data_IF_139682333198
#
_entry.id   IF_139682333198
#
_cell.length_a   1.000
_cell.length_b   1.000
_cell.length_c   1.000
_cell.angle_alpha   90.00
_cell.angle_beta   90.00
_cell.angle_gamma   90.00
#
_symmetry.space_group_name_H-M   'P 1'
#
loop_
_entity.id
_entity.type
_entity.pdbx_description
1 polymer ?
#
# COMPACT_ATOMS: atom_id res chain seq x y z
N UNK A 1 13.70 -4.03 27.92
CA UNK A 1 13.79 -4.49 26.07
C UNK A 1 13.54 -4.04 25.29
N UNK A 2 14.45 -3.26 24.36
CA UNK A 2 13.90 -1.89 23.30
C UNK A 2 13.19 -3.18 22.80
N UNK A 3 12.13 -2.63 21.87
CA UNK A 3 11.79 -2.90 20.98
C UNK A 3 12.68 -2.77 19.61
N UNK A 4 12.75 -3.32 18.41
CA UNK A 4 13.42 -3.18 17.46
C UNK A 4 12.21 -2.48 16.30
N UNK A 5 12.86 -1.88 15.48
CA UNK A 5 12.44 -1.34 14.66
C UNK A 5 11.70 -2.37 14.12
N UNK A 6 12.00 -3.25 13.33
CA UNK A 6 11.76 -4.43 12.51
C UNK A 6 10.21 -5.33 13.10
N UNK A 7 10.65 -5.24 14.58
CA UNK A 7 9.62 -6.16 15.49
C UNK A 7 8.58 -5.23 15.22
N UNK A 8 8.51 -3.90 16.10
CA UNK A 8 7.73 -2.90 15.62
C UNK A 8 7.05 -2.65 14.00
N UNK A 9 7.59 -2.77 13.53
CA UNK A 9 6.65 -2.96 12.14
C UNK A 9 5.72 -3.93 11.10
N UNK A 10 6.53 -5.12 12.07
CA UNK A 10 5.76 -6.40 11.88
C UNK A 10 4.65 -6.46 12.81
N UNK A 11 4.76 -6.27 13.91
CA UNK A 11 3.72 -6.29 14.75
C UNK A 11 2.43 -4.88 14.72
N UNK A 12 2.44 -3.93 14.28
CA UNK A 12 2.06 -2.68 13.55
C UNK A 12 1.45 -3.14 12.54
N UNK A 13 1.86 -3.70 11.26
CA UNK A 13 1.56 -4.59 9.77
C UNK A 13 0.24 -5.30 10.25
N UNK A 14 1.13 -6.51 11.42
CA UNK A 14 -0.12 -7.68 11.78
C UNK A 14 -1.30 -7.05 12.01
N UNK A 15 -1.45 -6.00 13.05
CA UNK A 15 -2.93 -5.56 13.52
C UNK A 15 -3.60 -4.73 12.64
N UNK A 16 -2.82 -3.68 11.53
CA UNK A 16 -3.49 -3.41 10.28
C UNK A 16 -4.39 -4.66 9.60
N UNK A 17 -3.60 -5.38 9.25
CA UNK A 17 -3.68 -7.15 8.40
C UNK A 17 -5.39 -7.50 9.59
N UNK A 18 -5.24 -7.50 10.11
CA UNK A 18 -6.22 -8.15 11.15
C UNK A 18 -7.40 -7.24 11.07
N UNK A 19 -7.17 -5.93 11.50
CA UNK A 19 -8.12 -4.69 11.30
C UNK A 19 -8.81 -5.04 9.81
N UNK A 20 -8.45 -5.34 8.75
CA UNK A 20 -8.59 -5.16 7.39
C UNK A 20 -9.84 -6.30 7.32
N UNK A 21 -9.00 -7.63 8.10
CA UNK A 21 -10.08 -9.00 8.09
C UNK A 21 -11.10 -8.51 8.90
N UNK A 22 -10.97 -8.01 9.56
CA UNK A 22 -12.74 -7.49 10.14
C UNK A 22 -13.47 -6.48 9.77
N UNK A 23 -12.99 -5.96 8.68
CA UNK A 23 -13.53 -4.94 8.29
C UNK A 23 -14.22 -5.60 7.18
N UNK A 24 -13.46 -6.90 6.64
CA UNK A 24 -14.31 -7.46 5.37
C UNK A 24 -15.15 -8.35 6.11
N UNK A 25 -15.34 -8.64 7.27
CA UNK A 25 -16.25 -9.54 7.66
C UNK A 25 -17.49 -8.66 8.60
N UNK A 26 -17.74 -7.14 7.67
CA UNK A 26 -18.29 -6.26 7.91
C UNK A 26 -18.91 -6.02 9.79
N UNK A 27 -17.98 -6.34 10.32
CA UNK A 27 -18.09 -6.17 11.66
C UNK A 27 -17.96 -4.58 11.97
N UNK A 28 -19.39 -3.60 12.73
CA UNK A 28 -19.71 -2.52 13.35
C UNK A 28 -17.95 -1.74 13.88
N UNK A 29 -17.39 -1.48 13.34
CA UNK A 29 -16.56 -0.90 14.16
C UNK A 29 -16.60 0.70 14.03
N UNK A 30 -15.90 1.86 15.31
CA UNK A 30 -16.12 2.56 15.22
C UNK A 30 -14.86 3.44 14.49
N UNK A 31 -15.21 4.42 13.61
CA UNK A 31 -13.34 4.57 12.62
C UNK A 31 -12.86 5.61 13.85
N UNK A 32 -13.51 5.79 14.66
CA UNK A 32 -12.69 7.11 15.26
C UNK A 32 -12.19 5.99 16.53
N UNK A 33 -12.47 5.02 16.69
CA UNK A 33 -12.16 4.00 18.00
C UNK A 33 -10.63 3.81 17.19
N UNK A 34 -10.71 3.08 16.06
CA UNK A 34 -9.67 2.55 15.19
C UNK A 34 -8.58 3.71 14.77
N UNK A 35 -8.85 4.61 14.70
CA UNK A 35 -7.77 5.83 14.49
C UNK A 35 -7.26 6.23 15.78
N UNK A 36 -8.42 6.64 16.75
CA UNK A 36 -7.35 6.22 17.96
C UNK A 36 -6.19 5.42 18.38
N UNK A 37 -6.81 4.54 18.15
CA UNK A 37 -6.18 3.23 19.06
C UNK A 37 -4.40 3.08 17.87
N UNK A 38 -4.52 3.20 16.11
CA UNK A 38 -3.48 3.19 15.51
C UNK A 38 -2.35 4.32 15.97
N UNK A 39 -3.38 5.68 16.19
CA UNK A 39 -2.55 7.11 16.10
C UNK A 39 -1.62 7.14 17.80
N UNK A 40 -2.49 6.05 19.12
CA UNK A 40 -1.66 5.92 20.39
C UNK A 40 -0.56 5.02 20.01
N UNK A 41 -0.57 4.25 19.46
CA UNK A 41 0.57 3.15 18.85
C UNK A 41 1.93 3.61 18.53
N UNK A 42 1.54 4.33 17.40
CA UNK A 42 2.48 5.38 16.32
C UNK A 42 3.61 6.63 17.95
N UNK A 43 2.14 6.98 18.26
CA UNK A 43 2.75 7.85 19.31
C UNK A 43 3.44 7.38 20.52
N UNK A 44 3.19 6.55 21.08
CA UNK A 44 4.20 5.75 21.86
C UNK A 44 5.46 5.21 21.75
N UNK A 45 5.55 4.90 19.91
CA UNK A 45 6.66 4.26 19.53
C UNK A 45 7.56 5.66 19.21
N UNK A 46 6.84 6.31 18.61
CA UNK A 46 7.61 8.11 18.59
C UNK A 46 8.45 8.46 19.87
N UNK A 47 7.50 8.36 21.24
CA UNK A 47 8.33 9.07 21.71
C UNK A 47 9.54 8.28 22.79
N UNK A 48 9.15 7.01 22.50
CA UNK A 48 10.07 5.66 23.20
C UNK A 48 11.21 5.73 21.99
N UNK A 49 11.37 6.63 20.70
CA UNK A 49 12.43 6.16 19.77
C UNK A 49 12.43 8.12 19.07
N UNK A 50 12.58 9.08 20.16
CA UNK A 50 12.42 10.60 19.42
C UNK A 50 13.57 10.33 18.85
N UNK A 51 15.03 10.39 18.95
CA UNK A 51 16.44 10.45 18.84
C UNK A 51 16.80 9.96 17.73
N UNK A 52 15.77 8.53 17.09
CA UNK A 52 16.35 8.28 16.00
C UNK A 52 15.09 8.70 14.20
N UNK A 53 16.04 9.11 14.25
CA UNK A 53 14.92 9.52 12.25
C UNK A 53 14.53 8.34 11.92
N UNK A 54 14.94 7.48 12.14
CA UNK A 54 14.90 5.84 11.06
C UNK A 54 13.20 5.69 11.76
N UNK A 55 12.84 5.73 12.63
CA UNK A 55 11.59 5.06 13.55
C UNK A 55 10.26 6.57 12.72
N UNK A 56 10.75 7.39 12.34
CA UNK A 56 9.93 8.50 11.89
C UNK A 56 9.73 8.34 10.46
N UNK A 57 11.14 7.65 9.61
CA UNK A 57 10.76 7.42 8.35
C UNK A 57 10.07 6.00 8.07
N UNK A 58 10.06 5.17 9.04
CA UNK A 58 9.37 3.93 9.06
C UNK A 58 8.04 3.66 9.56
N UNK A 59 7.46 4.68 10.38
CA UNK A 59 6.48 5.01 10.64
C UNK A 59 5.63 5.67 9.35
N UNK A 60 6.26 6.47 9.27
CA UNK A 60 5.78 7.30 7.80
C UNK A 60 5.24 6.25 6.77
N UNK A 61 5.96 5.39 6.11
CA UNK A 61 5.78 4.02 5.28
C UNK A 61 4.58 3.28 6.18
N UNK A 62 4.41 2.62 7.33
CA UNK A 62 3.57 2.04 7.70
C UNK A 62 2.23 2.98 7.75
N UNK A 63 2.06 4.30 7.99
CA UNK A 63 0.84 5.06 8.19
C UNK A 63 0.51 5.18 6.82
N UNK A 64 1.55 5.69 5.58
CA UNK A 64 0.78 5.72 4.33
C UNK A 64 0.30 4.17 4.05
N UNK A 65 0.82 3.27 4.01
CA UNK A 65 0.19 1.96 3.90
C UNK A 65 -1.29 1.84 4.29
N UNK A 66 -1.44 2.01 5.56
CA UNK A 66 -2.63 2.21 6.68
C UNK A 66 -3.93 2.56 6.01
N UNK A 67 -2.99 4.22 5.16
CA UNK A 67 -4.34 5.14 5.12
C UNK A 67 -4.77 4.44 3.90
N UNK A 68 -3.80 4.40 2.95
CA UNK A 68 -4.30 3.65 1.16
C UNK A 68 -5.27 2.22 1.28
N UNK A 69 -4.48 1.87 2.25
CA UNK A 69 -5.82 0.76 2.25
C UNK A 69 -6.95 0.78 2.92
N UNK A 70 -7.16 1.59 3.90
CA UNK A 70 -8.59 2.37 4.27
C UNK A 70 -9.39 2.98 3.25
N UNK A 71 -8.65 3.75 2.66
CA UNK A 71 -9.15 4.32 1.43
C UNK A 71 -9.72 4.00 0.96
N UNK A 72 -9.02 2.92 -0.23
CA UNK A 72 -9.32 1.85 -1.35
C UNK A 72 -10.32 1.08 -0.88
N UNK A 73 -10.35 0.01 0.38
CA UNK A 73 -12.14 -0.42 0.72
C UNK A 73 -13.00 -0.09 0.97
N UNK A 74 -13.87 -0.85 0.73
CA UNK A 74 -15.14 -0.26 0.81
C UNK A 74 -15.75 -1.14 2.16
N UNK A 75 -15.63 0.41 2.92
CA UNK A 75 -16.02 0.23 4.51
C UNK A 75 -17.42 1.56 4.59
N UNK A 76 -17.91 1.23 5.83
CA UNK A 76 -19.00 2.54 6.71
C UNK A 76 -17.86 3.49 7.50
N UNK A 77 -16.95 3.88 7.36
CA UNK A 77 -16.14 4.27 7.69
C UNK A 77 -15.27 5.07 7.00
N UNK A 78 -15.10 4.83 5.79
CA UNK A 78 -14.39 5.62 5.00
C UNK A 78 -14.49 6.77 4.43
N UNK A 79 -15.37 7.32 4.68
CA UNK A 79 -15.70 8.69 4.58
C UNK A 79 -15.15 9.90 5.61
N UNK A 80 -15.26 8.83 6.68
CA UNK A 80 -15.05 9.86 7.84
C UNK A 80 -13.23 9.76 7.77
N UNK A 81 -12.33 8.08 7.68
CA UNK A 81 -10.96 8.31 7.24
C UNK A 81 -10.99 9.17 6.51
N UNK A 82 -11.23 9.44 5.51
CA UNK A 82 -10.70 10.62 4.45
C UNK A 82 -10.55 12.02 5.10
N UNK A 83 -11.18 12.43 5.50
CA UNK A 83 -11.47 13.38 6.48
C UNK A 83 -10.06 13.48 7.37
N UNK A 84 -10.03 12.27 8.31
CA UNK A 84 -9.31 12.20 9.45
C UNK A 84 -7.86 11.22 9.03
N UNK A 85 -7.23 11.35 7.73
CA UNK A 85 -6.05 10.29 7.62
C UNK A 85 -5.27 10.66 8.77
N UNK A 86 -4.55 9.22 9.00
CA UNK A 86 -3.22 8.87 9.99
C UNK A 86 -1.99 10.11 9.48
N UNK A 87 -1.92 10.25 8.33
CA UNK A 87 -1.07 10.74 8.01
C UNK A 87 -1.00 12.49 8.12
N UNK A 88 -2.24 13.26 8.14
CA UNK A 88 -2.91 14.70 8.81
C UNK A 88 -2.83 14.61 9.87
N UNK A 89 -3.02 13.80 10.33
CA UNK A 89 -2.91 13.71 12.22
C UNK A 89 -1.50 13.62 12.73
N UNK A 90 -0.82 12.62 12.08
CA UNK A 90 0.74 12.61 12.64
C UNK A 90 1.43 13.01 12.27
N UNK A 91 1.31 13.66 10.97
CA UNK A 91 2.77 14.31 10.26
C UNK A 91 2.06 15.68 9.31
N UNK A 92 0.90 16.19 9.61
CA UNK A 92 0.71 17.33 9.15
C UNK A 92 0.56 17.32 7.39
N UNK A 93 0.44 16.46 6.93
CA UNK A 93 0.80 16.12 5.15
C UNK A 93 -0.17 15.29 4.86
N UNK A 94 -0.49 15.32 3.47
CA UNK A 94 -1.47 14.69 2.75
C UNK A 94 -0.67 14.47 1.36
N UNK A 95 1.13 13.89 1.17
CA UNK A 95 1.30 13.76 0.39
C UNK A 95 2.34 12.59 0.03
N UNK A 96 1.81 11.35 1.11
CA UNK A 96 2.09 10.31 1.34
C UNK A 96 2.41 9.70 -0.31
N UNK A 97 1.44 9.66 -1.08
CA UNK A 97 1.93 9.44 -2.90
C UNK A 97 2.97 8.78 -3.11
N UNK A 98 3.93 11.08 -2.96
CA UNK A 98 5.10 11.02 -3.51
C UNK A 98 5.91 10.88 -2.35
N UNK A 99 5.86 11.48 -1.09
CA UNK A 99 6.64 11.52 0.20
C UNK A 99 7.48 10.56 0.06
N UNK A 100 6.54 9.42 0.22
CA UNK A 100 7.09 8.13 0.59
C UNK A 100 8.46 7.50 -0.12
N UNK A 101 8.24 7.28 -1.82
CA UNK A 101 8.95 7.25 -2.54
C UNK A 101 10.44 8.02 -2.24
N UNK A 102 10.17 9.32 -2.01
CA UNK A 102 11.20 9.94 -1.75
C UNK A 102 12.14 9.56 -0.42
N UNK A 103 11.44 9.53 0.55
CA UNK A 103 11.78 8.67 1.94
C UNK A 103 12.80 8.00 1.97
N UNK A 104 12.04 6.50 1.05
CA UNK A 104 12.32 5.15 0.38
C UNK A 104 14.01 5.35 -0.33
N UNK A 105 14.14 6.46 -1.30
CA UNK A 105 15.26 6.85 -1.88
C UNK A 105 16.39 7.41 -1.13
N UNK A 106 16.05 8.10 -0.07
CA UNK A 106 16.83 8.68 0.93
C UNK A 106 17.00 7.49 1.69
N UNK A 107 16.63 6.94 2.35
CA UNK A 107 16.74 5.01 3.20
C UNK A 107 17.88 4.34 2.07
N UNK A 108 17.58 4.22 1.09
CA UNK A 108 18.54 3.27 -0.15
C UNK A 108 20.18 3.98 -0.22
N UNK A 109 20.01 5.44 -0.30
CA UNK A 109 20.94 6.48 -0.36
C UNK A 109 22.08 5.94 0.62
N UNK A 110 21.31 5.77 1.88
CA UNK A 110 21.90 6.13 2.84
C UNK A 110 22.57 4.72 3.88
N UNK A 111 21.91 3.27 2.64
CA UNK A 111 21.85 2.06 2.98
C UNK A 111 21.38 1.94 4.63
N UNK A 112 19.81 2.59 5.20
CA UNK A 112 19.41 2.18 6.06
C UNK A 112 18.55 1.12 5.21
N UNK A 113 19.40 -0.33 5.82
CA UNK A 113 18.45 -0.99 4.88
C UNK A 113 17.34 -1.78 5.99
N UNK A 114 17.03 -1.78 7.35
CA UNK A 114 15.89 -1.58 8.47
C UNK A 114 14.78 -0.76 7.59
N UNK A 115 15.30 0.34 7.23
CA UNK A 115 13.79 1.50 6.79
C UNK A 115 13.71 1.20 5.61
N UNK A 116 15.07 0.96 4.69
CA UNK A 116 14.35 0.52 3.48
C UNK A 116 13.62 -0.58 3.40
N UNK A 117 13.35 -1.91 4.11
CA UNK A 117 12.78 -2.99 4.27
C UNK A 117 11.42 -2.75 4.64
N UNK A 118 11.12 -1.74 5.81
CA UNK A 118 9.74 -1.27 5.91
C UNK A 118 9.02 -0.18 4.62
N UNK A 119 9.60 0.52 3.80
CA UNK A 119 8.90 0.55 2.62
C UNK A 119 9.17 -0.18 1.56
N UNK A 120 9.77 -1.22 1.31
CA UNK A 120 9.30 -2.40 0.49
C UNK A 120 8.32 -3.05 0.78
N UNK A 121 8.02 -3.76 2.12
CA UNK A 121 7.43 -4.46 2.66
C UNK A 121 5.79 -4.13 2.50
N UNK A 122 5.59 -2.72 2.86
CA UNK A 122 4.67 -1.74 2.67
C UNK A 122 4.22 -1.96 1.14
N UNK A 123 5.12 -1.48 0.17
CA UNK A 123 4.80 -2.35 -1.12
C UNK A 123 4.38 -3.36 -1.66
N UNK A 124 4.85 -4.64 -1.18
CA UNK A 124 4.57 -5.51 -1.11
C UNK A 124 3.16 -5.94 -0.84
N UNK A 125 2.91 -5.59 0.25
CA UNK A 125 1.79 -5.45 0.97
C UNK A 125 0.10 -4.53 0.30
N UNK A 126 0.68 -3.84 -0.84
CA UNK A 126 -0.51 -3.23 -1.26
C UNK A 126 -0.44 -1.68 -1.89
N UNK A 127 0.61 -0.87 -1.13
CA UNK A 127 0.78 0.33 -1.46
C UNK A 127 1.83 0.74 -3.05
N UNK A 128 0.86 1.57 -3.27
CA UNK A 128 1.36 1.92 -4.64
C UNK A 128 1.27 3.61 -4.51
N UNK A 129 0.98 4.59 -3.97
CA UNK A 129 1.44 5.70 -4.36
C UNK A 129 0.68 6.68 -5.79
N UNK A 130 2.00 6.97 -5.78
CA UNK A 130 2.42 7.47 -7.25
C UNK A 130 2.05 6.47 -8.70
N UNK A 131 2.13 5.27 -7.94
CA UNK A 131 2.02 4.58 -9.02
C UNK A 131 0.88 3.58 -9.42
N UNK A 132 0.07 4.24 -8.78
CA UNK A 132 -1.75 3.99 -8.38
C UNK A 132 -2.42 4.25 -9.84
N UNK A 133 -1.74 5.16 -10.76
CA UNK A 133 -1.95 5.79 -11.80
C UNK A 133 -1.33 5.70 -12.78
N UNK A 134 -1.45 4.48 -13.76
CA UNK A 134 -0.14 4.37 -14.59
C UNK A 134 0.60 5.51 -15.79
N UNK A 135 -0.46 6.78 -16.02
CA UNK A 135 -0.34 8.07 -17.04
C UNK A 135 -0.10 9.30 -16.23
N UNK A 136 0.10 9.13 -15.04
CA UNK A 136 0.22 10.28 -14.07
C UNK A 136 1.81 9.81 -13.69
N UNK A 137 1.90 8.68 -13.14
CA UNK A 137 3.00 8.26 -12.58
C UNK A 137 4.41 8.46 -13.62
N UNK A 138 4.58 8.29 -14.64
CA UNK A 138 5.31 8.69 -15.25
C UNK A 138 6.35 9.91 -15.81
N UNK A 139 5.55 11.08 -15.56
CA UNK A 139 5.96 12.50 -15.52
C UNK A 139 6.23 12.30 -14.15
N UNK A 140 5.69 12.37 -12.97
CA UNK A 140 5.85 12.38 -11.54
C UNK A 140 7.20 11.61 -10.80
N UNK A 141 7.15 10.14 -11.42
CA UNK A 141 8.54 9.28 -11.71
C UNK A 141 9.69 9.94 -11.91
N UNK A 142 9.74 10.44 -12.87
CA UNK A 142 10.73 11.47 -14.05
C UNK A 142 11.54 12.78 -13.03
N UNK A 143 9.52 13.19 -12.51
CA UNK A 143 10.18 14.23 -11.88
C UNK A 143 11.22 14.35 -10.36
N UNK A 144 10.57 12.93 -9.88
CA UNK A 144 10.80 12.91 -8.44
C UNK A 144 12.18 11.59 -8.37
N UNK A 145 12.62 11.62 -10.00
CA UNK A 145 13.89 10.65 -9.92
C UNK A 145 13.73 9.55 -9.47
N UNK A 146 12.65 8.36 -9.45
CA UNK A 146 12.42 6.73 -9.23
C UNK A 146 12.49 6.21 -10.50
N UNK A 147 12.24 5.27 -10.05
CA UNK A 147 11.96 4.14 -11.14
C UNK A 147 10.28 4.18 -12.12
N UNK A 148 10.78 3.83 -13.43
CA UNK A 148 9.38 4.12 -14.26
C UNK A 148 8.19 3.37 -13.76
N UNK A 149 8.38 2.37 -12.71
CA UNK A 149 7.53 1.16 -13.04
C UNK A 149 7.63 1.26 -11.65
N UNK A 150 6.37 -0.14 -10.18
CA UNK A 150 6.60 0.04 -9.55
C UNK A 150 7.39 -1.87 -9.51
N UNK A 151 7.26 -2.45 -10.45
CA UNK A 151 8.11 -3.45 -10.57
C UNK A 151 9.75 -3.28 -10.75
N UNK A 152 9.99 -2.36 -11.17
CA UNK A 152 11.48 -2.06 -11.65
C UNK A 152 11.92 -1.30 -10.18
N UNK A 153 11.27 -0.15 -9.46
CA UNK A 153 11.20 0.13 -7.68
C UNK A 153 11.77 -1.36 -7.05
N UNK A 154 10.74 -2.32 -7.60
CA UNK A 154 10.70 -3.58 -6.30
C UNK A 154 11.80 -4.29 -6.56
N UNK A 155 12.21 -4.18 -7.49
CA UNK A 155 13.52 -5.04 -8.54
C UNK A 155 14.81 -4.28 -7.72
N UNK A 156 14.73 -3.09 -8.33
CA UNK A 156 16.06 -2.03 -7.39
C UNK A 156 16.34 -2.08 -5.91
N UNK A 157 15.08 -2.42 -5.37
CA UNK A 157 15.02 -2.16 -4.02
C UNK A 157 15.35 -4.01 -2.81
N UNK A 158 14.93 -4.86 -3.78
CA UNK A 158 14.93 -6.01 -3.76
C UNK A 158 16.46 -6.18 -3.62
N UNK A 159 17.17 -5.88 -4.94
CA UNK A 159 18.65 -5.90 -5.39
C UNK A 159 19.79 -5.33 -3.94
N UNK A 160 19.22 -4.63 -3.53
CA UNK A 160 19.90 -3.92 -2.60
C UNK A 160 19.63 -4.95 -1.06
N UNK A 161 19.01 -4.61 -0.99
CA UNK A 161 17.97 -5.22 0.51
C UNK A 161 19.52 -7.10 0.17
N UNK A 162 19.10 -7.56 -0.28
CA UNK A 162 19.79 -9.02 -0.92
C UNK A 162 21.58 -8.72 -0.76
N UNK A 163 22.09 -7.65 -1.55
CA UNK A 163 23.68 -7.36 -1.96
C UNK A 163 24.00 -7.03 0.08
N UNK A 164 23.07 -5.94 0.68
CA UNK A 164 23.76 -6.10 2.09
C UNK A 164 23.60 -7.10 2.82
N UNK A 165 22.32 -8.22 2.67
CA UNK A 165 22.62 -9.26 3.89
C UNK A 165 23.68 -10.24 3.07
N UNK A 166 24.44 -10.22 2.10
CA UNK A 166 25.26 -11.06 1.90
C UNK A 166 26.46 -10.54 1.94
N UNK A 167 26.73 -9.28 2.47
CA UNK A 167 28.00 -8.90 2.90
C UNK A 167 27.78 -9.53 4.48
N UNK A 168 26.69 -9.81 5.12
CA UNK A 168 27.02 -10.03 6.63
C UNK A 168 27.19 -11.82 6.61
N UNK A 169 28.25 -12.37 7.04
CA UNK A 169 28.20 -14.03 7.01
C UNK A 169 26.74 -14.55 7.87
N UNK A 170 26.16 -14.75 7.52
CA UNK A 170 24.63 -15.05 8.40
C UNK A 170 24.51 -16.49 7.85
N UNK A 171 24.41 -17.25 8.73
CA UNK A 171 24.67 -18.62 8.69
C UNK A 171 23.15 -18.96 7.80
N UNK A 172 23.20 -19.58 6.68
CA UNK A 172 21.90 -20.59 5.90
C UNK A 172 20.65 -20.61 6.53
N UNK A 173 20.33 -20.54 7.65
CA UNK A 173 18.89 -21.28 8.50
C UNK A 173 17.63 -19.51 7.94
N UNK A 174 18.12 -18.46 7.41
CA UNK A 174 17.20 -17.15 7.24
C UNK A 174 16.74 -17.49 6.24
N UNK A 175 17.02 -18.04 5.29
CA UNK A 175 17.02 -17.74 3.56
C UNK A 175 15.58 -18.37 3.63
N UNK A 176 14.20 -17.85 4.39
CA UNK A 176 12.71 -18.16 3.85
C UNK A 176 12.75 -17.60 2.56
N UNK A 177 12.97 -17.84 1.78
CA UNK A 177 12.52 -17.08 0.40
C UNK A 177 11.49 -17.36 0.28
N UNK A 178 10.34 -16.53 0.62
CA UNK A 178 9.12 -16.61 0.27
C UNK A 178 9.16 -16.45 -1.12
N UNK A 179 9.16 -17.01 -1.88
CA UNK A 179 8.60 -17.11 -3.60
C UNK A 179 7.44 -16.27 -3.99
N UNK A 180 7.79 -14.86 -4.01
CA UNK A 180 6.43 -13.83 -4.35
C UNK A 180 5.44 -14.71 -5.02
N UNK A 181 4.22 -14.69 -4.69
CA UNK A 181 2.96 -15.43 -5.66
C UNK A 181 3.43 -14.38 -7.15
N UNK A 182 2.93 -15.39 -8.23
CA UNK A 182 2.92 -14.56 -9.44
C UNK A 182 2.11 -13.46 -9.73
N UNK A 183 2.13 -12.36 -10.29
CA UNK A 183 1.60 -11.19 -10.39
C UNK A 183 0.25 -11.36 -11.12
N UNK A 184 -0.67 -11.16 -9.99
CA UNK A 184 -2.22 -11.57 -10.37
C UNK A 184 -2.47 -10.79 -11.09
N UNK A 185 -2.20 -10.71 -12.71
CA UNK A 185 -2.66 -10.23 -14.16
C UNK A 185 -4.00 -10.56 -14.27
N UNK A 186 -4.92 -10.27 -13.34
CA UNK A 186 -6.65 -10.60 -13.12
C UNK A 186 -6.63 -9.64 -14.67
N UNK A 187 -6.19 -10.55 -16.23
CA UNK A 187 -6.83 -9.49 -17.61
C UNK A 187 -8.05 -9.82 -17.03
N UNK A 188 -8.98 -8.84 -17.26
CA UNK A 188 -10.73 -8.51 -17.04
C UNK A 188 -11.14 -8.82 -17.94
N UNK A 189 -11.47 -10.03 -18.04
CA UNK A 189 -11.80 -11.27 -18.93
C UNK A 189 -13.13 -10.05 -19.68
N UNK A 190 -13.38 -8.98 -20.47
CA UNK A 190 -14.18 -8.86 -21.00
C UNK A 190 -14.92 -10.29 -21.81
N UNK A 191 -16.44 -10.76 -20.46
CA UNK A 191 -16.80 -12.11 -21.23
C UNK A 191 -17.81 -11.46 -22.77
N UNK A 192 -17.23 -11.75 -23.43
CA UNK A 192 -17.70 -11.45 -24.98
C UNK A 192 -19.33 -12.15 -25.14
N UNK A 193 -19.52 -13.02 -24.25
CA UNK A 193 -21.37 -13.07 -24.22
C UNK A 193 -22.10 -12.10 -23.86
N UNK A 194 -21.42 -11.22 -23.11
CA UNK A 194 -22.43 -9.95 -22.30
C UNK A 194 -22.20 -8.68 -23.59
N UNK A 195 -21.01 -8.76 -24.56
CA UNK A 195 -21.58 -7.61 -25.54
C UNK A 195 -22.71 -8.27 -26.85
N UNK A 196 -22.52 -9.54 -26.63
CA UNK A 196 -23.32 -10.85 -27.71
C UNK A 196 -25.05 -10.37 -27.37
N UNK A 197 -25.21 -10.38 -25.86
CA UNK A 197 -26.63 -10.20 -24.80
C UNK A 197 -26.93 -9.16 -25.56
N UNK A 198 -25.98 -7.89 -25.20
CA UNK A 198 -26.96 -6.57 -25.25
C UNK A 198 -26.84 -6.40 -27.12
N UNK A 199 -26.15 -6.88 -27.99
CA UNK A 199 -26.59 -6.41 -29.32
C UNK A 199 -28.00 -7.80 -29.25
N UNK A 200 -28.43 -7.98 -29.05
CA UNK A 200 -29.29 -9.29 -29.41
C UNK A 200 -30.67 -8.30 -28.58
N UNK A 201 -30.38 -7.94 -27.25
CA UNK A 201 -31.32 -7.22 -26.93
C UNK A 201 -31.88 -6.09 -27.33
N UNK A 202 -30.71 -5.01 -28.54
CA UNK A 202 -30.65 -4.15 -29.45
C UNK A 202 -31.91 -4.51 -30.50
N UNK A 203 -31.14 -5.40 -30.91
CA UNK A 203 -32.14 -6.04 -31.83
C UNK A 203 -33.52 -6.15 -31.99
N UNK A 204 -33.77 -6.90 -31.07
CA UNK A 204 -35.07 -7.74 -30.89
C UNK A 204 -35.91 -5.76 -30.08
N UNK A 205 -35.51 -5.09 -29.24
CA UNK A 205 -36.31 -3.80 -29.26
C UNK A 205 -36.62 -3.29 -30.59
N UNK A 206 -35.68 -2.85 -31.30
CA UNK A 206 -35.59 -2.46 -32.28
C UNK A 206 -36.63 -3.21 -33.70
N UNK A 207 -37.03 -4.63 -33.68
CA UNK A 207 -37.78 -5.52 -34.07
C UNK A 207 -39.18 -4.84 -33.11
N UNK A 208 -39.61 -5.01 -32.31
CA UNK A 208 -40.48 -4.40 -31.73
C UNK A 208 -41.23 -3.24 -31.90
N UNK A 209 -40.40 -2.75 -31.89
CA UNK A 209 -40.84 -1.07 -32.15
C UNK A 209 -41.08 -0.75 -34.21
N UNK A 210 -41.01 -1.70 -34.79
CA UNK A 210 -41.25 -1.57 -36.53
C UNK A 210 -42.34 -2.35 -36.99
N UNK A 211 -42.55 -3.50 -35.90
CA UNK A 211 -43.65 -4.25 -35.64
C UNK A 211 -44.80 -3.44 -35.06
N UNK A 212 -44.62 -2.87 -33.55
CA UNK A 212 -46.21 -2.30 -33.34
C UNK A 212 -46.17 -1.00 -33.77
N UNK A 213 -45.79 -0.50 -35.13
CA UNK A 213 -45.84 0.68 -35.49
C UNK A 213 -46.60 0.53 -36.86
N UNK A 214 -47.10 -0.82 -37.37
CA UNK A 214 -48.57 -1.26 -38.22
C UNK A 214 -49.45 -1.05 -38.03
#
# INVERSE_FOLDING_TARGET
MNESLEQFADDYTECVLELIDRLHADEPLDPVAIHQSLSQRLTEARQSHHHDDRWEEAMYALVSLTDELLLEMPWSGRSWWNDHVLEASLFGSRDCSERFYQMAAVASRESSTGVLRVFHDCVLLGFRGVYSIPGLSEATTKELGIPATLELWLEKTQHQLSSDAAEVDIPARLHRSLSGAAPNTTRRSIVWWTVAAATMLIANITMYTLSAGK
#
